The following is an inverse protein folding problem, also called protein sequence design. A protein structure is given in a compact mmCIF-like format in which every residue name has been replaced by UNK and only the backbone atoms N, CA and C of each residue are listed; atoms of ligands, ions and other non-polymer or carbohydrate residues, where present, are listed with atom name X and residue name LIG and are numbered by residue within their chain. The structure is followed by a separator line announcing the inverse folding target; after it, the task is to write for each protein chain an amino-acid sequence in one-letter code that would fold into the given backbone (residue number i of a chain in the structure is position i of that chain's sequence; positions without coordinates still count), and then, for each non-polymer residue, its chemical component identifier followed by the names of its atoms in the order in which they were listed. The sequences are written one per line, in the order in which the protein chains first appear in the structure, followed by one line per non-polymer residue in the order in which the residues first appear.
data_IF_428160299570
#
_entry.id   IF_428160299570
#
_cell.length_a   1.000
_cell.length_b   1.000
_cell.length_c   1.000
_cell.angle_alpha   90.00
_cell.angle_beta   90.00
_cell.angle_gamma   90.00
#
_symmetry.space_group_name_H-M   'P 1'
#
loop_
_entity.id
_entity.type
_entity.pdbx_description
1 polymer ?
#
# COMPACT_ATOMS: atom_id res chain seq x y z
N UNK A 1 -19.95 -26.35 -11.59
CA UNK A 1 -18.77 -25.07 -11.74
C UNK A 1 -19.26 -24.65 -10.12
N UNK A 2 -17.94 -25.00 -9.11
CA UNK A 2 -18.30 -23.74 -8.06
C UNK A 2 -16.96 -24.34 -6.95
N UNK A 3 -15.93 -23.82 -7.61
CA UNK A 3 -14.71 -23.33 -6.44
C UNK A 3 -15.09 -22.94 -5.26
N UNK A 4 -15.11 -23.30 -4.89
CA UNK A 4 -15.19 -22.76 -3.10
C UNK A 4 -13.91 -22.64 -2.54
N UNK A 5 -13.17 -21.62 -2.96
CA UNK A 5 -11.97 -21.20 -2.67
C UNK A 5 -11.90 -21.14 -1.15
N UNK A 6 -11.27 -22.16 -0.42
CA UNK A 6 -10.59 -22.20 0.90
C UNK A 6 -9.85 -20.69 1.32
N UNK A 7 -10.34 -19.70 1.91
CA UNK A 7 -10.06 -18.29 2.50
C UNK A 7 -8.66 -19.15 3.22
N UNK A 8 -7.42 -19.77 3.22
CA UNK A 8 -6.60 -20.07 3.65
C UNK A 8 -5.81 -18.93 4.25
N UNK A 9 -6.09 -18.86 5.45
CA UNK A 9 -6.03 -17.61 6.72
C UNK A 9 -4.26 -17.87 6.63
N UNK A 10 -3.85 -16.96 6.13
CA UNK A 10 -2.00 -17.49 5.72
C UNK A 10 -1.68 -17.26 7.39
N UNK A 11 -1.48 -17.91 8.01
CA UNK A 11 -0.56 -17.85 9.67
C UNK A 11 0.68 -17.71 8.87
N UNK A 12 1.46 -16.42 8.72
CA UNK A 12 3.08 -16.53 9.22
C UNK A 12 3.61 -15.59 7.93
N UNK A 13 3.32 -14.22 8.14
CA UNK A 13 4.16 -13.13 7.39
C UNK A 13 5.44 -13.28 8.45
N UNK A 14 6.17 -14.35 8.08
CA UNK A 14 7.17 -14.56 8.68
C UNK A 14 8.68 -13.90 8.24
N UNK A 15 8.57 -12.94 7.05
CA UNK A 15 9.34 -12.42 5.99
C UNK A 15 9.09 -10.61 5.77
N UNK A 16 8.61 -10.18 6.60
CA UNK A 16 8.36 -8.58 5.67
C UNK A 16 9.79 -8.41 5.19
N UNK A 17 10.35 -8.95 4.19
CA UNK A 17 11.68 -8.44 3.79
C UNK A 17 11.36 -7.97 1.98
N UNK A 18 10.49 -8.51 2.12
CA UNK A 18 9.90 -8.11 0.47
C UNK A 18 9.19 -6.65 0.77
N UNK A 19 9.25 -6.01 -0.58
CA UNK A 19 8.98 -4.17 -0.62
C UNK A 19 7.96 -4.49 -1.23
N UNK A 20 7.79 -5.25 -2.17
CA UNK A 20 6.40 -6.13 -2.86
C UNK A 20 5.09 -6.10 -2.02
N UNK A 21 5.61 -6.83 -0.55
CA UNK A 21 4.52 -7.23 0.59
C UNK A 21 4.15 -6.04 0.87
N UNK A 22 5.28 -5.04 1.19
CA UNK A 22 4.88 -3.49 2.14
C UNK A 22 4.02 -2.68 1.05
N UNK A 23 4.22 -2.71 0.34
CA UNK A 23 3.18 -2.16 -1.03
C UNK A 23 1.98 -2.83 -1.16
N UNK A 24 2.18 -4.08 -1.08
CA UNK A 24 0.34 -4.35 -1.66
C UNK A 24 -0.47 -4.21 -0.31
N UNK A 25 0.67 -4.52 0.93
CA UNK A 25 -0.13 -3.91 1.64
C UNK A 25 -0.89 -2.62 2.67
N UNK A 26 0.03 -1.79 1.97
CA UNK A 26 -0.19 -0.01 2.17
C UNK A 26 -1.36 -0.10 0.99
N UNK A 27 -1.14 -1.06 -0.26
CA UNK A 27 -2.24 -0.37 -1.86
C UNK A 27 -3.87 -0.68 -0.97
N UNK A 28 -3.51 -2.17 0.00
CA UNK A 28 -4.65 -3.00 0.29
C UNK A 28 -5.43 -1.92 1.30
N UNK A 29 -4.70 -1.16 2.35
CA UNK A 29 -5.14 0.12 3.24
C UNK A 29 -5.91 0.86 3.13
N UNK A 30 -5.18 1.72 1.92
CA UNK A 30 -5.77 2.70 0.88
C UNK A 30 -7.11 2.38 0.90
N UNK A 31 -7.50 0.99 -0.11
CA UNK A 31 -8.71 0.53 -1.24
C UNK A 31 -9.52 0.33 -0.11
N UNK A 32 -9.10 -0.14 1.12
CA UNK A 32 -10.04 -0.49 2.56
C UNK A 32 -10.94 0.93 3.24
N UNK A 33 -9.45 2.03 3.03
CA UNK A 33 -10.36 3.20 3.17
C UNK A 33 -10.86 4.00 2.50
N UNK A 34 -10.41 3.63 1.30
CA UNK A 34 -11.83 4.43 0.05
C UNK A 34 -13.26 4.07 0.36
N UNK A 35 -13.05 2.03 0.28
CA UNK A 35 -14.48 1.72 0.70
C UNK A 35 -14.85 2.03 1.51
N UNK A 36 -14.20 2.51 2.98
CA UNK A 36 -14.85 3.06 4.52
C UNK A 36 -15.37 4.63 4.05
N UNK A 37 -14.12 4.91 3.86
CA UNK A 37 -15.05 6.44 3.98
C UNK A 37 -15.09 7.53 2.68
N UNK A 38 -14.89 6.66 1.56
CA UNK A 38 -14.96 7.30 0.82
C UNK A 38 -13.78 7.90 0.04
N UNK A 39 -13.79 9.57 -0.56
CA UNK A 39 -13.17 10.45 -0.70
C UNK A 39 -12.73 11.36 -0.06
N UNK A 40 -12.52 11.13 1.65
CA UNK A 40 -12.12 11.73 2.68
C UNK A 40 -10.80 11.46 2.53
N UNK A 41 -9.43 12.09 2.07
CA UNK A 41 -8.33 11.77 2.60
C UNK A 41 -7.80 11.44 3.91
N UNK A 42 -8.32 12.79 4.87
CA UNK A 42 -8.08 13.14 6.37
C UNK A 42 -8.32 11.44 7.06
N UNK A 43 -9.90 10.83 6.55
CA UNK A 43 -10.04 9.53 7.29
C UNK A 43 -9.25 8.18 6.49
N UNK A 44 -9.30 8.19 5.28
CA UNK A 44 -8.26 7.74 4.67
C UNK A 44 -6.55 7.54 5.41
N UNK A 45 -6.39 8.47 5.66
CA UNK A 45 -4.82 8.56 6.15
C UNK A 45 -5.20 8.39 7.90
N UNK A 46 -6.00 8.36 8.84
CA UNK A 46 -6.23 8.03 9.90
C UNK A 46 -6.38 6.96 10.21
N UNK A 47 -7.33 5.90 8.90
CA UNK A 47 -7.25 4.21 8.82
C UNK A 47 -5.54 4.03 8.75
N UNK A 48 -4.89 4.07 7.79
CA UNK A 48 -3.82 3.62 7.47
C UNK A 48 -2.64 3.62 8.68
N UNK A 49 -3.30 5.30 9.28
CA UNK A 49 -2.00 5.06 10.52
C UNK A 49 -2.12 4.49 11.46
N UNK A 50 -3.36 3.90 11.89
CA UNK A 50 -4.10 3.53 12.85
C UNK A 50 -3.54 1.76 12.43
N UNK A 51 -3.83 1.49 11.74
CA UNK A 51 -3.24 -0.05 10.95
C UNK A 51 -1.77 -0.29 10.93
N UNK A 52 -1.21 1.01 10.72
CA UNK A 52 0.88 0.73 10.55
C UNK A 52 1.22 0.57 12.26
N UNK A 53 0.45 1.56 13.04
CA UNK A 53 0.75 1.65 14.86
C UNK A 53 1.19 -0.02 14.81
N UNK A 54 0.20 -0.83 14.96
CA UNK A 54 0.67 -2.10 15.11
C UNK A 54 2.27 -2.86 14.33
N UNK A 55 2.65 -2.08 12.84
CA UNK A 55 3.69 -2.52 12.73
C UNK A 55 4.71 -2.22 13.76
N UNK A 56 5.93 -2.85 13.01
CA UNK A 56 7.82 -2.59 13.87
C UNK A 56 8.00 -1.52 13.10
N UNK A 57 8.53 -0.67 14.02
CA UNK A 57 10.01 0.38 13.57
C UNK A 57 10.46 0.41 12.17
N UNK A 58 10.73 -1.14 12.04
CA UNK A 58 11.70 -1.25 10.94
C UNK A 58 10.78 -1.45 9.69
N UNK A 59 9.49 -2.15 9.79
CA UNK A 59 8.90 -2.21 8.37
C UNK A 59 8.14 -0.54 8.10
N UNK A 60 7.75 0.10 9.30
CA UNK A 60 7.22 1.55 9.03
C UNK A 60 8.50 2.25 8.46
N UNK A 61 9.45 2.39 8.54
CA UNK A 61 10.60 3.06 7.83
C UNK A 61 10.86 2.11 7.06
N UNK A 62 10.71 0.86 6.47
CA UNK A 62 11.14 0.54 4.99
C UNK A 62 9.84 1.04 4.40
N UNK A 63 8.79 1.30 4.91
CA UNK A 63 7.83 1.89 3.93
C UNK A 63 7.76 3.38 3.48
N UNK A 64 7.68 3.95 4.49
CA UNK A 64 8.71 5.14 4.11
C UNK A 64 9.99 5.44 3.12
N UNK A 65 10.49 4.62 2.88
CA UNK A 65 11.33 4.48 1.99
C UNK A 65 11.16 3.97 1.00
N UNK A 66 10.19 3.37 0.86
CA UNK A 66 9.58 2.82 -0.19
C UNK A 66 8.56 3.71 -0.80
N UNK A 67 7.51 4.51 -0.09
CA UNK A 67 6.94 5.79 -0.42
C UNK A 67 8.14 6.67 -0.82
N UNK A 68 8.42 7.00 -0.70
CA UNK A 68 9.36 8.17 -0.79
C UNK A 68 10.34 8.00 -2.18
N UNK A 69 11.12 6.50 -2.33
CA UNK A 69 11.53 6.19 -4.11
C UNK A 69 10.59 6.65 -4.74
N UNK A 70 9.36 6.19 -4.58
CA UNK A 70 8.18 5.88 -6.03
C UNK A 70 7.47 7.54 -6.00
N UNK A 71 7.77 8.76 -5.02
CA UNK A 71 7.12 10.02 -4.99
C UNK A 71 8.28 10.68 -5.48
N UNK A 72 9.50 10.70 -5.64
CA UNK A 72 10.57 10.79 -6.40
C UNK A 72 10.88 10.50 -7.43
N UNK A 73 10.70 9.29 -7.86
CA UNK A 73 10.61 8.84 -9.48
C UNK A 73 9.60 9.98 -10.25
N UNK A 74 10.07 10.91 -10.96
CA UNK A 74 9.36 11.21 -11.88
C UNK A 74 8.09 10.54 -12.75
N UNK A 75 7.07 11.24 -12.70
CA UNK A 75 6.00 9.92 -13.32
C UNK A 75 6.82 10.47 -14.81
N UNK A 76 7.01 9.20 -15.01
CA UNK A 76 7.69 9.00 -16.19
C UNK A 76 6.15 9.70 -17.45
N UNK A 77 6.80 11.24 -17.73
CA UNK A 77 5.70 11.73 -18.69
C UNK A 77 5.84 11.03 -20.06
N UNK A 78 4.79 10.71 -20.21
CA UNK A 78 4.69 9.84 -21.43
C UNK A 78 5.41 10.49 -22.98
N UNK A 79 5.81 9.36 -23.65
CA UNK A 79 6.62 10.31 -24.81
C UNK A 79 6.09 10.97 -26.34
N UNK A 80 5.38 11.79 -25.71
CA UNK A 80 3.56 12.28 -26.17
C UNK A 80 3.53 13.81 -26.33
N UNK A 81 4.26 14.50 -25.89
CA UNK A 81 4.03 16.41 -26.22
C UNK A 81 5.20 16.88 -26.13
N UNK A 82 6.01 16.86 -27.15
CA UNK A 82 6.62 18.07 -27.79
C UNK A 82 6.32 18.86 -28.47
N UNK A 83 5.15 20.14 -27.99
CA UNK A 83 4.59 20.97 -28.33
C UNK A 83 6.05 21.97 -29.03
N UNK A 84 6.28 22.44 -29.58
CA UNK A 84 7.11 23.02 -30.64
C UNK A 84 7.59 22.81 -32.14
#
# INVERSE_FOLDING_TARGET
MRLVGSIKILKGVSNMNDFDVLEQRYVQLAVEGVGLFGDDPAEIRRHIDRALSGWSEADRRRLRELLAIKTSAPAQMGPGESLC
#
